data_IF_986168607740
#
_entry.id   IF_986168607740
#
_cell.length_a   1.000
_cell.length_b   1.000
_cell.length_c   1.000
_cell.angle_alpha   90.00
_cell.angle_beta   90.00
_cell.angle_gamma   90.00
#
_symmetry.space_group_name_H-M   'P 1'
#
loop_
_entity.id
_entity.type
_entity.pdbx_description
1 polymer ?
#
# COMPACT_ATOMS: atom_id res chain seq x y z
N UNK A 1 -7.50 3.31 -8.83
CA UNK A 1 -8.47 2.45 -9.40
C UNK A 1 -9.17 3.01 -10.09
N UNK A 2 -10.71 3.00 -10.43
CA UNK A 2 -11.71 3.55 -11.77
C UNK A 2 -12.38 4.85 -11.31
N UNK A 3 -12.31 5.56 -10.12
CA UNK A 3 -13.04 6.13 -9.39
C UNK A 3 -11.59 7.39 -9.26
N UNK A 4 -10.34 7.12 -9.23
CA UNK A 4 -9.06 7.63 -9.07
C UNK A 4 -8.45 8.34 -10.30
N UNK A 5 -7.44 9.36 -10.57
CA UNK A 5 -7.36 10.30 -11.61
C UNK A 5 -5.55 10.18 -11.22
N UNK A 6 -5.43 9.58 -12.59
CA UNK A 6 -3.54 9.52 -12.51
C UNK A 6 -3.28 11.05 -13.07
N UNK A 7 -2.24 11.44 -12.77
CA UNK A 7 -1.38 12.92 -12.68
C UNK A 7 -0.62 12.64 -14.02
N UNK A 8 -0.37 13.47 -15.04
CA UNK A 8 0.14 13.08 -16.52
C UNK A 8 1.60 12.64 -16.39
N UNK A 9 2.50 13.04 -15.43
CA UNK A 9 3.54 12.56 -15.18
C UNK A 9 3.80 11.54 -14.44
N UNK A 10 2.62 10.82 -13.87
CA UNK A 10 2.82 9.49 -12.53
C UNK A 10 3.72 8.38 -13.76
N UNK A 11 3.77 8.02 -14.53
CA UNK A 11 4.00 6.73 -15.71
C UNK A 11 5.46 7.57 -15.74
N UNK A 12 5.65 8.48 -16.42
CA UNK A 12 7.00 9.13 -16.86
C UNK A 12 7.98 9.00 -15.77
N UNK A 13 7.48 9.38 -14.30
CA UNK A 13 8.31 9.15 -13.30
C UNK A 13 8.71 8.11 -12.65
N UNK A 14 7.55 7.12 -13.07
CA UNK A 14 8.20 5.45 -12.22
C UNK A 14 8.94 4.95 -13.16
N UNK A 15 8.92 5.37 -14.06
CA UNK A 15 9.87 4.69 -15.99
C UNK A 15 10.96 5.42 -15.43
N UNK A 16 11.32 6.61 -14.98
CA UNK A 16 12.32 7.21 -14.71
C UNK A 16 13.05 6.76 -13.39
N UNK A 17 12.45 5.83 -12.66
CA UNK A 17 13.06 5.55 -10.93
C UNK A 17 13.58 4.01 -11.80
N UNK A 18 12.75 3.41 -12.41
CA UNK A 18 12.93 2.34 -12.77
C UNK A 18 14.21 2.21 -13.67
N UNK A 19 14.40 3.38 -14.31
CA UNK A 19 15.56 3.43 -14.87
C UNK A 19 16.98 3.61 -14.04
N UNK A 20 16.45 4.36 -13.36
CA UNK A 20 17.83 4.59 -12.50
C UNK A 20 18.20 3.39 -11.08
N UNK A 21 16.83 2.22 -10.62
CA UNK A 21 16.88 1.67 -9.76
C UNK A 21 16.81 0.12 -10.65
N UNK A 22 17.76 -0.47 -11.59
CA UNK A 22 17.45 -1.56 -11.94
C UNK A 22 17.51 -2.56 -11.84
N UNK A 23 17.56 -3.06 -10.24
CA UNK A 23 17.77 -4.27 -9.72
C UNK A 23 16.76 -4.11 -8.64
N UNK A 24 15.41 -3.01 -8.99
CA UNK A 24 14.76 -3.16 -7.86
C UNK A 24 13.43 -3.24 -8.73
N UNK A 25 12.10 -3.78 -8.20
CA UNK A 25 11.24 -4.66 -8.87
C UNK A 25 9.90 -4.09 -8.20
N UNK A 26 10.00 -2.92 -6.83
CA UNK A 26 8.92 -2.51 -6.13
C UNK A 26 8.94 -1.12 -5.93
N UNK A 27 8.09 0.09 -6.23
CA UNK A 27 8.33 1.63 -6.27
C UNK A 27 6.92 2.01 -5.72
N UNK A 28 6.90 2.74 -4.72
CA UNK A 28 5.99 3.47 -4.32
C UNK A 28 6.01 5.23 -4.25
N UNK A 29 5.10 5.78 -4.24
CA UNK A 29 4.63 7.16 -4.39
C UNK A 29 3.84 8.06 -3.51
N UNK A 30 4.09 9.33 -3.54
CA UNK A 30 3.11 10.26 -2.89
C UNK A 30 1.26 10.01 -3.38
N UNK A 31 0.46 10.28 -2.85
CA UNK A 31 -0.86 10.78 -3.52
C UNK A 31 -1.51 11.62 -3.08
N UNK A 32 -2.77 12.29 -3.39
CA UNK A 32 -3.20 13.51 -3.03
C UNK A 32 -4.62 13.16 -2.75
N UNK A 33 -5.54 13.30 -1.60
CA UNK A 33 -6.86 13.10 -1.58
C UNK A 33 -8.13 14.20 -1.94
N UNK A 34 -8.93 13.72 -2.81
CA UNK A 34 -10.11 13.88 -3.01
C UNK A 34 -11.39 13.96 -3.06
N UNK A 35 -12.31 14.94 -2.51
CA UNK A 35 -13.91 14.22 -2.46
C UNK A 35 -14.52 13.68 -3.57
N UNK A 36 -16.02 13.18 -3.46
CA UNK A 36 -16.44 13.00 -4.59
C UNK A 36 -16.84 13.47 -5.60
N UNK A 37 -16.31 14.64 -5.73
CA UNK A 37 -16.68 15.76 -6.76
C UNK A 37 -14.91 16.35 -6.83
N UNK A 38 -13.62 15.80 -6.87
CA UNK A 38 -12.64 15.79 -7.31
C UNK A 38 -11.98 17.38 -6.72
N UNK A 39 -12.46 17.81 -5.50
CA UNK A 39 -12.41 18.76 -4.39
C UNK A 39 -11.60 17.91 -3.95
N UNK A 40 -10.08 19.18 -3.23
CA UNK A 40 -8.80 18.46 -2.70
C UNK A 40 -9.43 18.86 -1.18
N UNK A 41 -8.81 17.84 -0.77
CA UNK A 41 -9.20 17.93 0.85
C UNK A 41 -7.69 18.23 1.51
N UNK A 42 -7.65 18.98 1.71
CA UNK A 42 -6.46 19.67 2.47
C UNK A 42 -6.32 18.94 3.97
N UNK A 43 -5.14 18.61 4.14
CA UNK A 43 -4.23 17.50 5.32
C UNK A 43 -4.81 16.03 5.42
N UNK A 44 -5.31 15.78 4.12
CA UNK A 44 -5.35 14.33 4.52
C UNK A 44 -4.72 13.68 2.95
N UNK A 45 -3.56 14.61 2.68
CA UNK A 45 -2.10 14.02 1.52
C UNK A 45 -1.78 13.01 2.48
N UNK A 46 -1.31 11.77 1.06
CA UNK A 46 -0.58 10.70 1.91
C UNK A 46 0.77 11.29 1.32
N UNK A 47 1.86 11.68 2.37
CA UNK A 47 3.47 11.30 1.84
C UNK A 47 3.96 9.82 2.40
N UNK A 48 4.44 9.06 1.20
CA UNK A 48 5.10 8.10 1.54
C UNK A 48 6.32 7.93 2.49
N UNK A 49 5.84 6.82 3.63
CA UNK A 49 7.20 6.77 4.29
C UNK A 49 8.46 5.92 4.20
N UNK A 50 9.82 6.86 4.63
CA UNK A 50 10.66 5.89 4.36
C UNK A 50 11.09 5.11 5.17
N UNK A 51 10.90 3.87 5.40
CA UNK A 51 11.82 2.75 6.08
C UNK A 51 13.01 2.58 5.60
N UNK A 52 13.73 1.79 6.47
CA UNK A 52 15.32 1.28 6.43
C UNK A 52 15.08 0.13 5.96
N UNK A 53 13.69 -1.10 6.42
CA UNK A 53 14.10 -2.37 5.66
C UNK A 53 12.48 -2.53 5.10
N UNK A 54 12.45 -4.04 4.97
CA UNK A 54 10.99 -4.25 5.15
C UNK A 54 10.39 -4.85 6.31
N UNK A 55 11.01 -5.39 7.05
CA UNK A 55 11.17 -5.79 8.67
C UNK A 55 10.08 -4.83 9.17
N UNK A 56 10.45 -3.43 9.00
CA UNK A 56 10.00 -2.14 9.24
C UNK A 56 9.04 -1.71 8.93
N UNK A 57 8.56 -1.39 7.66
CA UNK A 57 7.75 -1.33 7.00
C UNK A 57 6.44 -2.44 7.12
N UNK A 58 6.80 -3.55 7.07
CA UNK A 58 5.60 -4.43 7.82
C UNK A 58 5.01 -4.18 9.25
N UNK A 59 6.07 -3.98 9.91
CA UNK A 59 5.61 -3.62 11.33
C UNK A 59 4.51 -2.48 11.24
N UNK A 60 5.36 -1.34 10.51
CA UNK A 60 4.52 0.14 10.63
C UNK A 60 2.65 -0.23 9.76
N UNK A 61 2.70 -1.65 9.08
CA UNK A 61 1.37 -1.81 8.45
C UNK A 61 0.64 -2.69 9.59
N UNK A 62 1.15 -3.33 10.05
CA UNK A 62 0.61 -4.02 10.98
C UNK A 62 0.29 -3.32 12.76
N UNK A 63 1.12 -2.08 12.84
CA UNK A 63 1.03 -1.51 13.63
C UNK A 63 -0.50 -0.09 13.27
N UNK A 64 -0.81 -0.29 12.32
CA UNK A 64 -2.31 0.55 11.79
C UNK A 64 -1.42 2.05 11.73
N UNK A 65 -0.32 2.29 11.53
CA UNK A 65 0.88 3.09 11.39
C UNK A 65 0.70 3.33 9.64
N UNK A 66 0.91 2.78 8.92
CA UNK A 66 0.90 2.37 7.57
C UNK A 66 0.10 1.93 6.59
N UNK A 67 -0.34 2.63 5.18
CA UNK A 67 -0.92 1.81 4.50
C UNK A 67 -0.40 2.17 3.14
N UNK A 68 -0.66 0.90 2.11
CA UNK A 68 -0.20 1.60 0.73
C UNK A 68 -1.58 1.36 -0.22
N UNK A 69 -1.64 1.66 -0.96
CA UNK A 69 -2.83 1.97 -1.68
C UNK A 69 -2.95 2.66 -3.20
N UNK A 70 -3.09 1.86 -4.19
CA UNK A 70 -2.81 2.68 -5.75
C UNK A 70 -2.09 3.04 -5.86
N UNK A 71 -1.01 3.96 -5.25
CA UNK A 71 0.01 4.54 -5.40
C UNK A 71 1.54 3.51 -5.74
N UNK A 72 1.31 2.45 -5.98
CA UNK A 72 2.24 1.23 -6.48
C UNK A 72 2.68 1.69 -7.85
N UNK A 73 4.35 0.79 -8.29
CA UNK A 73 4.50 0.15 -9.41
C UNK A 73 5.51 -0.74 -9.15
N UNK A 74 5.16 -1.92 -9.40
CA UNK A 74 6.13 -3.41 -9.46
C UNK A 74 5.98 -3.98 -10.64
N UNK A 75 7.60 -4.94 -10.79
CA UNK A 75 7.61 -5.62 -12.23
C UNK A 75 6.58 -6.58 -12.20
N UNK A 76 6.33 -6.89 -13.19
CA UNK A 76 5.61 -8.24 -13.43
C UNK A 76 5.73 -9.69 -13.13
N UNK A 77 7.57 -9.99 -12.76
CA UNK A 77 7.99 -11.30 -12.41
C UNK A 77 7.89 -11.09 -10.90
N UNK A 78 7.97 -10.04 -9.88
CA UNK A 78 8.09 -9.93 -8.82
C UNK A 78 6.35 -10.54 -8.48
N UNK A 79 5.46 -9.71 -8.97
CA UNK A 79 4.05 -9.97 -9.02
C UNK A 79 3.64 -11.81 -9.20
N UNK A 80 4.34 -12.29 -10.20
CA UNK A 80 4.38 -13.75 -10.44
C UNK A 80 5.04 -14.27 -9.59
N UNK A 81 6.15 -13.87 -9.07
CA UNK A 81 7.21 -14.96 -7.86
C UNK A 81 6.49 -14.96 -6.77
N UNK A 82 5.56 -13.80 -6.08
CA UNK A 82 4.36 -14.27 -4.95
C UNK A 82 3.29 -14.82 -5.30
N UNK A 83 2.79 -14.99 -6.05
CA UNK A 83 1.36 -15.43 -6.57
C UNK A 83 0.60 -14.52 -7.03
N UNK A 84 0.56 -13.43 -7.29
CA UNK A 84 -0.78 -12.48 -8.01
C UNK A 84 -1.46 -12.30 -6.90
N UNK A 85 -2.73 -11.50 -7.66
CA UNK A 85 -3.72 -11.61 -6.43
C UNK A 85 -4.70 -13.04 -6.04
N UNK A 86 -4.96 -12.58 -4.55
CA UNK A 86 -5.87 -14.17 -3.83
C UNK A 86 -7.27 -13.46 -3.97
N UNK A 87 -7.79 -14.41 -5.07
CA UNK A 87 -9.51 -13.72 -5.05
C UNK A 87 -10.50 -14.52 -3.59
N UNK A 88 -9.48 -14.83 -2.45
CA UNK A 88 -10.13 -15.37 -1.63
C UNK A 88 -10.21 -14.58 -0.59
N UNK A 89 -8.90 -13.18 -0.84
CA UNK A 89 -9.27 -11.70 0.13
C UNK A 89 -10.54 -11.21 0.03
N UNK A 90 -10.96 -10.99 0.75
CA UNK A 90 -12.58 -10.43 0.44
C UNK A 90 -12.27 -8.56 0.57
N UNK A 91 -11.46 -8.16 0.88
CA UNK A 91 -11.49 -7.22 0.87
C UNK A 91 -9.57 -6.59 0.92
N UNK A 92 -9.19 -5.33 0.43
CA UNK A 92 -7.49 -5.05 0.62
C UNK A 92 -6.29 -5.93 0.17
N UNK A 93 -7.30 -6.74 -0.76
CA UNK A 93 -6.43 -7.48 -1.62
C UNK A 93 -4.79 -6.91 -2.41
N UNK A 94 -4.97 -5.90 -2.57
CA UNK A 94 -3.59 -4.53 -2.56
C UNK A 94 -3.09 -5.18 -1.84
N UNK A 95 -3.15 -4.45 -0.32
CA UNK A 95 -2.73 -4.59 0.82
C UNK A 95 -1.78 -6.42 0.92
N UNK A 96 -2.60 -7.09 1.04
CA UNK A 96 -2.10 -8.39 1.36
C UNK A 96 -1.03 -8.81 0.15
N UNK A 97 -1.39 -8.22 -1.25
CA UNK A 97 -0.18 -8.38 -2.38
C UNK A 97 1.20 -7.48 -1.67
N UNK A 98 0.86 -6.63 -0.96
CA UNK A 98 2.12 -5.68 -1.04
C UNK A 98 2.68 -6.50 0.14
N UNK A 99 1.95 -6.80 0.89
CA UNK A 99 2.87 -7.94 2.30
C UNK A 99 3.30 -8.73 1.99
N UNK A 100 2.66 -9.63 0.74
CA UNK A 100 3.52 -10.32 0.31
C UNK A 100 4.88 -10.33 -0.45
N UNK A 101 4.81 -9.06 -1.08
CA UNK A 101 6.27 -8.43 -1.73
C UNK A 101 7.03 -8.08 -0.61
N UNK A 102 7.20 -8.04 0.06
CA UNK A 102 7.76 -7.12 1.69
C UNK A 102 8.37 -8.61 2.22
N UNK A 103 7.43 -9.74 2.61
CA UNK A 103 7.61 -10.75 3.05
C UNK A 103 8.88 -11.39 1.78
N UNK A 104 8.90 -11.34 0.84
CA UNK A 104 9.61 -12.01 -0.40
C UNK A 104 10.73 -11.37 -0.54
N UNK A 105 10.98 -10.12 0.56
CA UNK A 105 12.23 -8.91 0.52
C UNK A 105 12.70 -8.18 -0.38
N UNK A 106 11.78 -7.85 -0.91
CA UNK A 106 11.33 -6.76 -2.29
C UNK A 106 11.09 -5.27 -1.22
N UNK A 107 11.92 -4.54 -0.60
CA UNK A 107 11.95 -3.33 -0.10
C UNK A 107 11.99 -2.10 -1.17
N UNK A 108 10.54 -1.31 -0.97
CA UNK A 108 9.96 -0.23 -2.20
C UNK A 108 11.22 0.47 -2.13
N UNK A 109 11.31 1.39 -3.74
CA UNK A 109 12.37 2.43 -3.30
C UNK A 109 11.26 3.32 -3.44
N UNK A 110 11.25 4.22 -2.53
CA UNK A 110 10.07 5.78 -2.54
C UNK A 110 10.49 6.75 -3.77
N UNK A 111 9.72 7.35 -4.30
CA UNK A 111 9.14 8.61 -5.26
C UNK A 111 8.52 9.34 -4.41
N UNK A 112 9.06 10.20 -4.22
CA UNK A 112 8.27 11.67 -3.68
C UNK A 112 7.76 13.09 -4.65
N UNK A 113 7.04 12.21 -5.07
CA UNK A 113 6.21 12.64 -6.52
C UNK A 113 4.98 12.23 -6.32
N UNK A 114 3.57 13.12 -6.82
CA UNK A 114 2.35 12.39 -6.60
C UNK A 114 2.13 11.85 -7.82
N UNK A 115 1.56 10.86 -7.60
CA UNK A 115 1.00 9.85 -8.98
C UNK A 115 -0.32 10.02 -9.07
N UNK A 116 -1.35 10.08 -8.22
CA UNK A 116 -2.42 10.19 -8.18
C UNK A 116 -3.20 11.07 -7.61
N UNK A 117 -4.71 11.46 -7.89
CA UNK A 117 -5.43 11.97 -6.86
C UNK A 117 -6.67 10.53 -6.48
N UNK A 118 -5.92 10.66 -5.11
CA UNK A 118 -7.26 9.31 -4.74
C UNK A 118 -8.70 9.97 -4.06
N UNK A 119 -9.64 9.31 -4.76
CA UNK A 119 -11.23 9.94 -4.61
C UNK A 119 -11.76 9.31 -3.04
N UNK A 120 -12.07 9.90 -2.55
CA UNK A 120 -12.36 9.65 -1.19
C UNK A 120 -14.45 9.58 -1.32
N UNK A 121 -15.09 8.80 -1.03
CA UNK A 121 -16.66 8.76 -1.43
C UNK A 121 -17.04 8.87 -0.55
N UNK A 122 -18.36 9.65 -0.53
CA UNK A 122 -18.90 9.49 0.72
C UNK A 122 -19.85 8.73 1.05
N UNK A 123 -20.37 7.55 0.25
CA UNK A 123 -21.08 6.67 0.30
C UNK A 123 -19.81 5.78 1.71
N UNK A 124 -18.84 6.19 2.20
CA UNK A 124 -18.13 5.89 3.48
C UNK A 124 -18.70 5.97 4.59
N UNK A 125 -19.68 5.63 4.59
CA UNK A 125 -20.38 5.93 6.01
C UNK A 125 -19.46 5.48 7.29
N UNK A 126 -18.68 5.65 7.65
CA UNK A 126 -17.45 5.46 8.16
C UNK A 126 -16.56 6.36 9.18
N UNK A 127 -17.84 7.72 9.49
CA UNK A 127 -17.11 7.85 11.08
C UNK A 127 -17.43 7.24 12.36
N UNK A 128 -16.64 6.66 12.18
CA UNK A 128 -16.27 5.33 13.63
C UNK A 128 -16.79 4.22 13.19
N UNK A 129 -16.98 3.93 11.42
CA UNK A 129 -16.89 2.29 11.21
C UNK A 129 -15.92 2.02 10.57
N UNK A 130 -14.92 2.14 10.54
CA UNK A 130 -14.10 2.08 9.44
C UNK A 130 -12.47 1.37 10.37
N UNK A 131 -12.08 1.60 11.41
CA UNK A 131 -11.07 1.45 12.27
C UNK A 131 -11.53 0.01 12.46
N UNK A 132 -12.49 -0.65 13.20
CA UNK A 132 -12.53 -1.93 13.33
C UNK A 132 -12.56 -2.91 11.92
N UNK A 133 -13.01 -2.55 10.89
CA UNK A 133 -13.58 -3.04 9.77
C UNK A 133 -11.53 -3.11 9.30
N UNK A 134 -11.13 -2.25 9.43
CA UNK A 134 -10.13 -2.00 8.48
C UNK A 134 -8.76 -2.60 9.66
N UNK A 135 -9.17 -2.91 10.50
CA UNK A 135 -8.49 -3.89 11.78
C UNK A 135 -8.62 -5.56 12.41
N UNK A 136 -10.07 -5.67 11.55
CA UNK A 136 -9.73 -6.70 11.17
C UNK A 136 -9.53 -7.36 9.64
N UNK A 137 -9.39 -6.49 8.84
CA UNK A 137 -8.46 -6.75 7.70
C UNK A 137 -7.45 -7.18 7.52
N UNK A 138 -6.32 -6.03 8.52
CA UNK A 138 -5.38 -6.27 9.01
C UNK A 138 -5.11 -7.45 9.82
N UNK A 139 -5.51 -7.68 10.57
CA UNK A 139 -5.42 -9.01 11.37
C UNK A 139 -5.77 -10.47 10.19
N UNK A 140 -6.83 -11.10 9.31
CA UNK A 140 -6.52 -11.40 8.25
C UNK A 140 -5.76 -11.44 7.48
N UNK A 141 -5.36 -10.43 7.45
CA UNK A 141 -3.89 -10.50 5.93
C UNK A 141 -2.40 -10.99 7.18
N UNK A 142 -2.53 -10.77 8.33
CA UNK A 142 -1.84 -10.86 9.38
C UNK A 142 -1.95 -12.33 9.37
N UNK A 143 -2.94 -13.23 9.89
CA UNK A 143 -3.38 -14.77 10.06
C UNK A 143 -3.10 -15.31 8.94
N UNK A 144 -3.19 -14.92 7.72
CA UNK A 144 -3.02 -15.98 6.43
C UNK A 144 -1.16 -16.21 6.51
N UNK A 145 -0.64 -14.73 6.31
CA UNK A 145 1.14 -14.98 6.70
C UNK A 145 1.72 -14.88 7.91
N UNK A 146 0.65 -15.68 9.22
CA UNK A 146 1.58 -15.88 10.48
C UNK A 146 2.59 -16.26 10.47
N UNK A 147 3.09 -17.63 9.77
CA UNK A 147 4.22 -17.74 10.17
C UNK A 147 5.35 -17.11 9.51
N UNK A 148 4.92 -16.60 8.76
CA UNK A 148 6.17 -16.08 7.57
C UNK A 148 6.25 -14.34 8.53
N UNK A 149 5.72 -13.95 8.88
CA UNK A 149 5.40 -12.49 9.34
C UNK A 149 6.53 -12.81 10.95
N UNK A 150 5.96 -13.76 11.23
CA UNK A 150 6.46 -14.00 12.85
C UNK A 150 8.22 -14.37 12.36
N UNK A 151 8.66 -15.24 11.54
CA UNK A 151 9.75 -15.59 11.43
C UNK A 151 10.67 -14.43 11.01
N UNK A 152 10.07 -13.09 10.54
CA UNK A 152 10.91 -11.86 10.58
C UNK A 152 10.47 -10.95 11.61
N UNK A 153 9.97 -11.24 12.74
CA UNK A 153 10.24 -10.81 13.75
C UNK A 153 8.79 -9.60 13.90
N UNK A 154 7.84 -9.73 12.88
CA UNK A 154 6.96 -8.78 12.62
C UNK A 154 5.81 -9.53 13.72
N UNK A 155 5.16 -8.27 14.61
CA UNK A 155 3.82 -9.06 15.08
C UNK A 155 2.70 -7.76 15.08
N UNK A 156 1.48 -8.63 15.34
CA UNK A 156 0.35 -7.37 15.22
C UNK A 156 -0.27 -6.97 16.83
N UNK A 157 -0.29 -5.42 16.68
CA UNK A 157 -0.20 -5.30 17.99
C UNK A 157 -1.67 -4.20 17.87
N UNK A 158 -2.29 -4.62 17.20
CA UNK A 158 -3.71 -4.35 16.92
C UNK A 158 -4.21 -3.86 18.45
N UNK A 159 -4.44 -2.90 19.09
CA UNK A 159 -5.09 -2.74 20.30
C UNK A 159 -6.70 -2.79 20.30
N UNK A 160 -7.17 -3.85 21.01
CA UNK A 160 -8.53 -4.42 21.49
C UNK A 160 -9.43 -2.64 21.83
#
# INVERSE_FOLDING_TARGET
DDDDVFLQRCLHNFGSAIRQNKNKQFFISDFLRVNEHLQYMPKEDYYGWVFKDCKEMLQAIFDSCHFIQGNVCFSKKLFEDVGEYDESVGMAEDLDLYTRFLIHGDHPVYLPVISHLHRMHTANFSIGCDRDKHHNDLRGIYERNEHKLKSLGVELTLSN
#
